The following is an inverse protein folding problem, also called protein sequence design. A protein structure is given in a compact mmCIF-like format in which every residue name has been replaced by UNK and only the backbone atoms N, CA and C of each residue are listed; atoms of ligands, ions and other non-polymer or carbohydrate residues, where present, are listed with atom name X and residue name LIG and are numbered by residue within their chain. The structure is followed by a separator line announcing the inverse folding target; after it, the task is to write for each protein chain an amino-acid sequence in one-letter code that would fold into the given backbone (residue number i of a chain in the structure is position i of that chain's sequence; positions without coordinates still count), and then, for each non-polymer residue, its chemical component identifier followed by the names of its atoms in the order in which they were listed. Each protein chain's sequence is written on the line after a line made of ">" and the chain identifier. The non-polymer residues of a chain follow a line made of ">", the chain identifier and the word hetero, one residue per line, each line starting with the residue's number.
data_IF_737935284762
#
_entry.id   IF_737935284762
#
_cell.length_a   1.000
_cell.length_b   1.000
_cell.length_c   1.000
_cell.angle_alpha   90.00
_cell.angle_beta   90.00
_cell.angle_gamma   90.00
#
_symmetry.space_group_name_H-M   'P 1'
#
loop_
_entity.id
_entity.type
_entity.pdbx_description
1 polymer ?
#
# COMPACT_ATOMS: atom_id res chain seq x y z
N UNK A 1 -32.80 31.19 -43.87
CA UNK A 1 -32.45 31.79 -42.29
C UNK A 1 -32.17 30.47 -41.92
N UNK A 2 -30.96 30.09 -41.64
CA UNK A 2 -30.89 28.81 -41.22
C UNK A 2 -30.73 28.84 -39.79
N UNK A 3 -31.12 27.32 -39.44
CA UNK A 3 -31.64 27.43 -37.67
C UNK A 3 -30.06 26.55 -37.42
N UNK A 4 -29.24 27.64 -36.65
CA UNK A 4 -28.28 26.76 -35.91
C UNK A 4 -28.56 25.72 -34.27
N UNK A 5 -28.53 24.24 -34.91
CA UNK A 5 -28.81 23.22 -34.28
C UNK A 5 -27.61 23.22 -33.19
N UNK A 6 -27.18 23.66 -32.04
CA UNK A 6 -26.03 23.44 -31.26
C UNK A 6 -26.21 21.92 -30.56
N UNK A 7 -25.50 20.82 -31.22
CA UNK A 7 -24.78 19.79 -30.82
C UNK A 7 -24.23 19.87 -29.63
N UNK A 8 -25.17 19.62 -28.45
CA UNK A 8 -24.41 19.62 -26.81
C UNK A 8 -23.44 18.08 -27.15
N UNK A 9 -22.05 18.60 -26.75
CA UNK A 9 -21.40 17.16 -26.58
C UNK A 9 -21.25 17.05 -25.45
N UNK A 10 -22.00 15.81 -25.08
CA UNK A 10 -21.67 15.01 -24.01
C UNK A 10 -20.46 14.14 -23.62
N UNK A 11 -19.11 14.95 -23.29
CA UNK A 11 -18.58 14.41 -22.89
C UNK A 11 -18.61 13.34 -21.51
N UNK A 12 -18.54 11.96 -21.52
CA UNK A 12 -18.61 11.05 -20.85
C UNK A 12 -16.98 10.84 -19.91
N UNK A 13 -16.45 11.61 -18.84
CA UNK A 13 -15.90 11.69 -18.26
C UNK A 13 -15.99 10.30 -17.33
N UNK A 14 -15.06 9.00 -18.13
CA UNK A 14 -14.66 7.94 -17.70
C UNK A 14 -14.08 8.44 -16.27
N UNK A 15 -14.22 8.35 -15.05
CA UNK A 15 -13.07 7.96 -13.60
C UNK A 15 -12.37 7.31 -14.24
N UNK A 16 -11.18 7.05 -14.04
CA UNK A 16 -10.15 6.13 -13.90
C UNK A 16 -9.91 5.70 -12.47
N UNK A 17 -10.78 4.86 -11.84
CA UNK A 17 -10.28 4.15 -10.53
C UNK A 17 -9.28 2.60 -10.46
N UNK A 18 -8.21 2.63 -9.71
CA UNK A 18 -7.42 1.60 -9.38
C UNK A 18 -8.34 0.79 -8.94
N UNK A 19 -8.56 -0.73 -9.42
CA UNK A 19 -9.36 -1.39 -8.73
C UNK A 19 -8.07 -2.67 -8.40
N UNK A 20 -8.78 -2.72 -6.95
CA UNK A 20 -7.79 -3.64 -5.72
C UNK A 20 -7.11 -4.90 -6.48
N UNK A 21 -6.04 -5.65 -6.30
CA UNK A 21 -5.01 -6.57 -7.00
C UNK A 21 -6.24 -7.49 -7.18
N UNK A 22 -6.04 -8.87 -7.77
CA UNK A 22 -7.14 -10.00 -7.73
C UNK A 22 -6.34 -10.72 -6.71
N UNK A 23 -4.68 -10.80 -6.55
CA UNK A 23 -4.72 -12.07 -5.34
C UNK A 23 -3.77 -11.14 -4.13
N UNK A 24 -4.72 -10.49 -3.03
CA UNK A 24 -3.64 -9.82 -2.52
C UNK A 24 -2.39 -10.15 -1.67
N UNK A 25 -2.72 -11.66 -1.42
CA UNK A 25 -1.52 -12.84 -0.86
C UNK A 25 -0.28 -13.08 -1.66
N UNK A 26 -0.11 -12.85 -2.87
CA UNK A 26 1.18 -12.99 -3.55
C UNK A 26 1.37 -11.41 -4.12
N UNK A 27 2.67 -11.26 -3.44
CA UNK A 27 3.31 -9.79 -3.75
C UNK A 27 3.65 -9.38 -5.46
N UNK A 28 4.19 -10.87 -5.90
CA UNK A 28 4.84 -11.18 -7.06
C UNK A 28 3.54 -10.70 -8.24
N UNK A 29 2.43 -11.32 -7.79
CA UNK A 29 1.41 -11.10 -8.70
C UNK A 29 1.01 -9.84 -8.78
N UNK A 30 1.06 -9.02 -7.30
CA UNK A 30 0.12 -7.55 -7.00
C UNK A 30 1.18 -6.73 -8.19
N UNK A 31 2.48 -6.94 -8.01
CA UNK A 31 3.82 -6.59 -9.26
C UNK A 31 4.10 -6.48 -10.75
N UNK A 32 2.74 -7.78 -10.95
CA UNK A 32 2.68 -7.32 -11.78
C UNK A 32 1.83 -7.22 -12.70
N UNK A 33 0.80 -6.97 -12.31
CA UNK A 33 -0.61 -6.70 -12.31
C UNK A 33 0.18 -5.09 -12.10
N UNK A 34 0.42 -4.95 -11.35
CA UNK A 34 1.12 -2.98 -10.85
C UNK A 34 2.31 -2.17 -10.72
N UNK A 35 2.65 -2.66 -11.98
CA UNK A 35 4.33 -2.50 -12.13
C UNK A 35 4.79 -1.49 -11.86
N UNK A 36 3.64 -0.53 -11.81
CA UNK A 36 4.49 0.97 -10.98
C UNK A 36 4.07 1.12 -9.76
N UNK A 37 3.19 0.40 -9.02
CA UNK A 37 3.36 0.06 -7.76
C UNK A 37 4.85 -0.48 -7.31
N UNK A 38 5.32 -1.31 -8.15
CA UNK A 38 6.46 -2.17 -7.87
C UNK A 38 7.90 -0.77 -7.89
N UNK A 39 7.63 -0.22 -8.41
CA UNK A 39 8.64 0.89 -8.90
C UNK A 39 8.94 1.98 -7.80
N UNK A 40 7.45 2.27 -7.41
CA UNK A 40 7.70 3.18 -6.01
C UNK A 40 7.52 2.09 -5.06
N UNK A 41 7.34 1.19 -4.93
CA UNK A 41 7.60 0.77 -3.47
C UNK A 41 9.28 0.50 -3.12
N UNK A 42 9.55 0.49 -4.55
CA UNK A 42 11.59 -0.02 -4.70
C UNK A 42 12.27 1.55 -4.21
N UNK A 43 11.87 2.41 -5.33
CA UNK A 43 12.34 3.87 -4.49
C UNK A 43 11.91 4.06 -3.26
N UNK A 44 11.10 4.24 -2.88
CA UNK A 44 10.58 4.07 -0.93
C UNK A 44 11.54 2.93 -0.18
N UNK A 45 11.47 2.26 -0.84
CA UNK A 45 13.00 1.08 0.01
C UNK A 45 14.14 1.52 -0.10
N UNK A 46 15.01 2.37 -0.92
CA UNK A 46 16.22 2.80 -1.23
C UNK A 46 15.84 4.07 -0.69
N UNK A 47 15.33 4.90 -0.58
CA UNK A 47 14.75 5.94 0.05
C UNK A 47 15.03 6.36 1.96
N UNK A 48 13.92 5.06 2.18
CA UNK A 48 13.96 4.98 3.03
C UNK A 48 14.51 3.79 4.51
N UNK A 49 14.89 3.09 3.73
CA UNK A 49 15.21 1.31 4.15
C UNK A 49 14.43 0.83 4.67
N UNK A 50 13.15 0.97 4.18
CA UNK A 50 12.16 0.12 5.12
C UNK A 50 12.54 -1.09 3.85
N UNK A 51 12.05 -2.41 4.47
CA UNK A 51 11.79 -3.10 3.47
C UNK A 51 10.27 -3.37 2.48
N UNK A 52 9.98 -3.90 1.23
CA UNK A 52 9.09 -3.37 0.77
C UNK A 52 7.96 -4.46 1.43
N UNK A 53 8.08 -5.68 1.85
CA UNK A 53 7.45 -6.56 2.11
C UNK A 53 6.69 -5.57 3.82
N UNK A 54 7.30 -5.15 3.98
CA UNK A 54 7.19 -4.09 5.28
C UNK A 54 6.04 -3.01 5.35
N UNK A 55 6.32 -2.17 3.94
CA UNK A 55 5.62 -1.44 3.56
C UNK A 55 4.12 -2.09 2.67
N UNK A 56 4.08 -2.95 1.74
CA UNK A 56 3.10 -3.83 1.60
C UNK A 56 2.06 -4.35 2.62
N UNK A 57 2.54 -4.98 3.21
CA UNK A 57 1.93 -5.58 5.06
C UNK A 57 1.45 -4.80 5.72
N UNK A 58 1.95 -3.09 5.50
CA UNK A 58 0.77 -2.00 6.09
C UNK A 58 -0.08 -1.48 4.88
N UNK A 59 0.21 -1.30 3.85
CA UNK A 59 -1.15 -0.99 3.00
C UNK A 59 -2.35 -2.12 3.07
N UNK A 60 -1.69 -2.90 2.85
CA UNK A 60 -3.51 -4.18 2.61
C UNK A 60 -3.73 -4.10 3.90
N UNK A 61 -3.25 -3.93 5.75
CA UNK A 61 -3.82 -3.95 6.63
C UNK A 61 -4.69 -2.91 6.68
N UNK A 62 -4.23 -1.33 6.40
CA UNK A 62 -4.92 -0.85 6.38
C UNK A 62 -6.21 -0.29 5.66
N UNK A 63 -5.70 -0.68 4.21
CA UNK A 63 -7.31 -0.34 2.92
C UNK A 63 -7.43 -1.70 2.49
N UNK A 64 -6.47 -2.87 2.54
CA UNK A 64 -6.43 -4.03 1.62
C UNK A 64 -6.65 -3.88 0.18
N UNK A 65 -5.68 -2.52 0.01
CA UNK A 65 -5.49 -1.90 -1.47
C UNK A 65 -6.35 -1.35 -2.04
N UNK A 66 -7.62 -0.96 -1.48
CA UNK A 66 -8.67 -0.07 -1.79
C UNK A 66 -8.31 1.29 -1.80
N UNK A 67 -8.14 1.61 -2.86
CA UNK A 67 -7.43 3.26 -2.55
C UNK A 67 -8.17 4.67 -2.12
N UNK A 68 -9.76 4.32 -2.01
CA UNK A 68 -10.56 5.46 -1.90
C UNK A 68 -11.47 4.75 0.06
N UNK A 69 -10.82 3.51 0.57
CA UNK A 69 -10.90 2.81 1.74
C UNK A 69 -11.23 3.96 2.77
N UNK A 70 -12.51 4.06 3.70
CA UNK A 70 -12.92 5.15 4.62
C UNK A 70 -13.35 4.20 5.58
N UNK A 71 -13.27 4.78 6.96
CA UNK A 71 -14.58 4.08 7.74
C UNK A 71 -16.06 4.32 7.63
N UNK A 72 -16.63 3.33 8.04
CA UNK A 72 -17.89 3.45 8.05
C UNK A 72 -18.51 4.32 8.65
N UNK A 73 -20.19 5.18 8.09
CA UNK A 73 -20.09 6.36 8.70
C UNK A 73 -21.20 5.76 9.72
N UNK A 74 -21.19 6.88 10.59
CA UNK A 74 -22.65 6.47 11.39
C UNK A 74 -23.82 6.52 11.11
N UNK A 75 -24.66 6.54 11.34
CA UNK A 75 -25.94 5.98 10.70
C UNK A 75 -27.00 6.87 11.68
N UNK A 76 -27.75 7.75 11.68
CA UNK A 76 -28.80 8.36 12.77
C UNK A 76 -30.06 7.67 11.96
N UNK A 77 -31.06 7.40 12.82
CA UNK A 77 -32.28 6.82 12.51
C UNK A 77 -32.36 6.03 11.58
N UNK A 78 -31.30 5.28 11.22
CA UNK A 78 -31.05 3.55 10.44
C UNK A 78 -31.08 4.49 8.73
N UNK A 79 -31.86 6.03 8.13
CA UNK A 79 -31.97 6.69 7.61
C UNK A 79 -30.77 7.33 6.78
N UNK A 80 -30.40 8.49 7.85
CA UNK A 80 -29.33 9.33 7.47
C UNK A 80 -28.02 9.18 7.29
N UNK A 81 -26.96 9.07 6.57
CA UNK A 81 -25.83 8.99 6.72
C UNK A 81 -25.54 10.04 7.94
N UNK A 82 -24.71 9.74 8.68
CA UNK A 82 -23.65 10.81 9.43
C UNK A 82 -22.46 10.89 9.26
N UNK A 83 -21.71 11.45 10.23
CA UNK A 83 -20.29 11.52 10.22
C UNK A 83 -19.61 10.41 9.93
N UNK A 84 -18.11 10.17 9.36
CA UNK A 84 -17.58 9.02 9.91
C UNK A 84 -16.93 9.26 10.84
N UNK A 85 -16.30 8.23 11.68
CA UNK A 85 -15.34 8.03 12.87
C UNK A 85 -14.56 8.99 13.19
N UNK A 86 -13.82 8.93 11.73
CA UNK A 86 -12.22 9.62 11.78
C UNK A 86 -12.21 10.16 10.68
N UNK A 87 -11.30 10.87 10.37
CA UNK A 87 -10.56 11.02 9.15
C UNK A 87 -9.85 10.49 8.24
N UNK A 88 -9.46 9.14 8.96
CA UNK A 88 -8.83 8.12 7.87
C UNK A 88 -9.01 7.93 6.63
N UNK A 89 -8.33 8.19 5.69
CA UNK A 89 -8.58 8.01 4.33
C UNK A 89 -7.26 7.38 3.21
N UNK A 90 -7.36 6.24 2.64
CA UNK A 90 -7.04 5.87 0.83
C UNK A 90 -6.40 4.67 1.67
N UNK A 91 -5.05 4.59 1.14
CA UNK A 91 -4.37 3.42 1.17
C UNK A 91 -3.92 3.06 2.25
N UNK A 92 -3.47 4.08 3.33
CA UNK A 92 -2.72 4.41 4.76
C UNK A 92 -3.49 4.64 5.95
N UNK A 93 -4.32 5.32 5.53
CA UNK A 93 -5.31 5.40 6.37
C UNK A 93 -5.40 6.37 7.66
N UNK A 94 -4.31 7.46 7.11
CA UNK A 94 -3.99 8.21 7.97
C UNK A 94 -4.67 9.81 7.81
N UNK A 95 -4.58 10.59 8.97
CA UNK A 95 -5.68 11.17 9.66
C UNK A 95 -5.25 12.23 8.72
N UNK A 96 -6.11 13.33 8.70
CA UNK A 96 -5.72 14.59 7.70
C UNK A 96 -4.56 15.69 8.30
N UNK A 97 -4.65 16.02 9.48
CA UNK A 97 -3.54 16.40 10.04
C UNK A 97 -2.15 15.31 10.31
N UNK A 98 -2.31 14.64 9.91
CA UNK A 98 -0.72 13.97 10.05
C UNK A 98 -0.23 13.26 8.37
N UNK A 99 -1.09 13.10 7.69
CA UNK A 99 -1.22 13.51 5.97
C UNK A 99 -0.83 14.82 5.62
N UNK A 100 -1.17 16.10 6.29
CA UNK A 100 -0.55 17.64 6.37
C UNK A 100 0.57 17.61 6.65
N UNK A 101 0.92 17.09 7.89
CA UNK A 101 2.64 17.08 8.58
C UNK A 101 3.38 16.46 7.47
N UNK A 102 3.01 14.81 6.99
CA UNK A 102 3.85 14.82 5.78
C UNK A 102 4.19 15.50 4.30
N UNK A 103 3.11 15.85 3.82
CA UNK A 103 2.87 17.19 2.71
C UNK A 103 3.83 18.18 2.82
N UNK A 104 3.89 18.55 4.39
CA UNK A 104 4.64 19.90 4.60
C UNK A 104 6.18 19.58 4.70
N UNK A 105 5.86 18.27 5.54
CA UNK A 105 7.72 18.30 6.08
C UNK A 105 8.68 17.72 4.92
N UNK A 106 7.63 16.70 3.40
CA UNK A 106 8.62 16.45 2.22
C UNK A 106 8.37 17.03 1.02
N UNK A 107 7.65 18.49 1.22
CA UNK A 107 7.68 19.38 -0.15
C UNK A 107 6.59 18.87 -0.58
N UNK A 108 5.62 17.89 -0.69
CA UNK A 108 4.89 17.09 -1.49
C UNK A 108 3.40 17.57 -1.45
N UNK A 109 2.93 18.34 -1.59
CA UNK A 109 1.71 19.51 -1.43
C UNK A 109 0.75 18.86 -2.12
N UNK A 110 0.64 18.18 -3.47
CA UNK A 110 -0.49 17.33 -4.52
C UNK A 110 0.01 16.24 -3.89
N UNK A 111 0.38 15.71 -2.86
CA UNK A 111 0.62 14.33 -2.78
C UNK A 111 -1.09 14.00 -2.04
N UNK A 112 -1.55 12.78 -3.04
CA UNK A 112 -3.12 12.23 -2.38
C UNK A 112 -2.89 10.79 -1.47
N UNK A 113 -3.97 10.61 -0.87
CA UNK A 113 -4.08 9.23 0.10
C UNK A 113 -4.34 7.83 -0.50
N UNK A 114 -5.12 8.41 -1.76
CA UNK A 114 -5.77 7.32 -2.85
C UNK A 114 -4.59 7.27 -3.75
N UNK A 115 -3.53 8.41 -4.05
CA UNK A 115 -2.52 7.36 -5.10
C UNK A 115 -1.44 6.22 -4.31
N UNK A 116 -1.58 5.13 -4.87
CA UNK A 116 -0.22 4.59 -4.12
C UNK A 116 0.87 4.91 -4.33
N UNK A 117 1.44 5.54 -5.41
CA UNK A 117 3.10 5.85 -5.18
C UNK A 117 2.98 6.90 -4.03
N UNK A 118 2.35 7.91 -3.73
CA UNK A 118 2.24 8.72 -2.40
C UNK A 118 2.06 8.06 -1.49
N UNK A 119 0.78 6.90 -1.15
CA UNK A 119 1.02 6.02 -0.19
C UNK A 119 2.50 5.57 0.01
N UNK A 120 2.98 4.84 -0.56
CA UNK A 120 3.88 4.14 0.27
C UNK A 120 4.97 5.06 0.55
N UNK A 121 5.37 5.93 -0.41
CA UNK A 121 6.21 7.11 0.67
C UNK A 121 6.01 7.46 1.66
N UNK A 122 4.41 7.91 2.21
CA UNK A 122 3.92 8.31 3.02
C UNK A 122 4.14 7.20 4.25
N UNK A 123 4.08 6.32 3.98
CA UNK A 123 4.50 4.90 5.06
C UNK A 123 5.93 4.71 5.90
N UNK A 124 6.69 5.01 4.25
CA UNK A 124 8.38 4.80 4.38
C UNK A 124 8.79 5.85 5.06
N UNK A 125 8.52 7.74 5.03
CA UNK A 125 8.72 8.21 5.72
C UNK A 125 8.22 8.25 6.77
N UNK A 126 7.10 7.99 7.33
CA UNK A 126 6.73 7.71 8.99
C UNK A 126 6.87 6.68 9.40
N UNK A 127 7.85 5.49 8.83
CA UNK A 127 8.41 4.24 9.42
C UNK A 127 9.26 4.92 9.53
N UNK A 128 10.36 5.82 8.78
CA UNK A 128 11.92 6.62 9.16
C UNK A 128 11.90 7.07 9.85
N UNK A 129 10.85 8.00 10.30
CA UNK A 129 11.00 8.87 11.91
C UNK A 129 10.90 8.07 12.55
N UNK A 130 10.03 6.99 12.84
CA UNK A 130 9.57 6.45 13.83
C UNK A 130 10.88 5.59 14.52
N UNK A 131 11.54 4.85 13.38
CA UNK A 131 13.13 4.21 13.78
C UNK A 131 13.74 5.14 14.41
N UNK A 132 14.20 6.40 13.55
CA UNK A 132 15.20 7.81 14.42
C UNK A 132 14.32 7.44 16.00
N UNK A 133 13.30 7.83 16.01
CA UNK A 133 13.15 8.25 17.22
C UNK A 133 13.33 7.44 18.23
N UNK A 134 12.51 5.89 17.93
CA UNK A 134 12.36 4.73 18.77
C UNK A 134 13.93 3.73 18.97
N UNK A 135 14.69 3.28 17.53
CA UNK A 135 14.98 2.25 17.74
C UNK A 135 14.82 1.34 17.11
N UNK A 136 13.71 1.21 16.56
CA UNK A 136 13.07 -0.42 16.03
C UNK A 136 13.58 -0.17 14.77
N UNK A 137 14.34 -1.98 14.71
CA UNK A 137 14.97 -2.52 13.29
C UNK A 137 14.05 -1.95 12.11
N UNK A 138 14.59 -1.63 11.30
CA UNK A 138 13.39 -1.57 9.75
C UNK A 138 12.57 -2.61 9.56
N UNK A 139 13.32 -3.70 9.62
CA UNK A 139 12.84 -5.30 9.19
C UNK A 139 11.75 -5.57 10.12
N UNK A 140 11.38 -5.09 11.46
CA UNK A 140 10.76 -5.31 12.90
C UNK A 140 9.21 -4.93 12.38
N UNK A 141 8.31 -5.58 11.76
CA UNK A 141 7.16 -5.16 11.23
C UNK A 141 5.58 -5.30 12.27
N UNK A 142 6.14 -6.23 13.15
CA UNK A 142 5.31 -5.89 14.05
C UNK A 142 5.16 -4.49 15.18
N UNK A 143 6.92 -4.23 15.87
CA UNK A 143 7.01 -2.81 16.48
C UNK A 143 6.86 -2.09 15.70
N UNK A 144 6.96 -1.79 14.38
CA UNK A 144 6.76 -0.60 13.70
C UNK A 144 5.64 -0.49 13.60
N UNK A 145 4.38 -1.06 13.31
CA UNK A 145 2.93 -1.39 13.31
C UNK A 145 2.30 -0.87 14.62
N UNK A 146 2.64 -1.46 16.07
CA UNK A 146 2.39 -0.92 17.09
C UNK A 146 2.68 0.82 17.51
N UNK A 147 3.78 0.97 17.09
CA UNK A 147 4.14 2.49 16.74
C UNK A 147 3.52 3.22 15.78
N UNK A 148 3.29 2.88 14.34
CA UNK A 148 2.36 3.53 13.57
C UNK A 148 0.88 3.92 13.97
N UNK A 149 0.41 3.17 14.97
CA UNK A 149 -0.90 3.21 15.00
C UNK A 149 -1.07 4.06 16.12
N UNK A 150 -0.17 4.16 17.37
CA UNK A 150 0.04 4.85 18.71
C UNK A 150 0.96 5.76 18.82
N UNK A 151 1.17 6.31 17.94
CA UNK A 151 2.56 6.78 17.32
C UNK A 151 3.90 6.70 18.19
N UNK A 152 4.93 7.04 17.84
CA UNK A 152 6.65 6.55 18.52
C UNK A 152 6.80 7.14 20.17
N UNK A 153 6.09 8.22 20.36
CA UNK A 153 5.93 8.23 21.86
C UNK A 153 4.88 7.86 22.78
N UNK A 154 3.36 7.29 21.88
CA UNK A 154 2.97 6.06 22.81
C UNK A 154 3.07 5.21 22.92
N UNK A 155 3.95 4.54 21.38
CA UNK A 155 5.19 3.09 21.95
C UNK A 155 5.97 3.57 22.51
N UNK A 156 6.80 4.09 22.75
CA UNK A 156 7.71 4.74 24.21
C UNK A 156 7.58 4.70 25.41
N UNK A 157 6.02 4.68 25.28
CA UNK A 157 5.69 5.01 26.71
C UNK A 157 4.61 3.22 27.07
N UNK A 158 4.21 2.20 26.07
CA UNK A 158 4.45 1.31 26.01
C UNK A 158 2.47 1.59 25.78
N UNK A 159 1.98 2.06 25.52
CA UNK A 159 0.11 2.15 25.31
C UNK A 159 0.34 1.00 24.55
N UNK A 160 0.24 0.45 23.79
CA UNK A 160 0.15 -0.61 23.14
C UNK A 160 -0.43 -1.79 24.28
N UNK A 161 0.48 -1.68 24.81
CA UNK A 161 0.25 -3.10 26.01
C UNK A 161 -0.83 -3.00 26.82
N UNK A 162 -1.52 -1.90 26.81
CA UNK A 162 -3.56 -1.84 27.08
C UNK A 162 -4.33 -2.07 26.12
N UNK A 163 -3.77 -2.37 24.73
CA UNK A 163 -4.64 -2.99 22.87
C UNK A 163 -4.37 -4.10 23.03
N UNK A 164 -4.93 -5.18 23.91
CA UNK A 164 -5.11 -6.44 23.17
C UNK A 164 -4.93 -6.88 21.63
N UNK A 165 -5.99 -6.07 20.65
CA UNK A 165 -6.54 -6.30 19.74
C UNK A 165 -5.33 -5.52 18.90
N UNK A 166 -4.77 -4.74 19.47
CA UNK A 166 -3.04 -3.94 18.19
C UNK A 166 -2.07 -5.26 18.43
N UNK A 167 -1.87 -5.59 19.57
CA UNK A 167 -0.70 -6.60 19.43
C UNK A 167 -0.81 -7.67 18.27
N UNK A 168 -2.88 -8.24 18.61
CA UNK A 168 -3.36 -9.20 17.53
C UNK A 168 -2.81 -8.65 16.01
N UNK A 169 -2.99 -7.55 15.84
CA UNK A 169 -3.35 -7.03 14.27
C UNK A 169 -1.83 -6.82 14.41
N UNK A 170 -0.98 -6.29 14.62
CA UNK A 170 0.35 -6.11 14.53
C UNK A 170 1.43 -7.21 13.88
N UNK A 171 0.84 -8.54 14.34
CA UNK A 171 1.09 -9.99 14.44
C UNK A 171 0.51 -10.38 13.39
N UNK A 172 -0.34 -10.24 13.05
CA UNK A 172 -0.82 -10.04 11.35
C UNK A 172 -0.16 -9.81 10.41
N UNK A 173 0.52 -8.31 10.89
CA UNK A 173 1.24 -7.27 9.72
C UNK A 173 2.73 -7.77 9.62
N UNK A 174 3.29 -8.42 11.03
CA UNK A 174 4.69 -9.00 10.57
C UNK A 174 4.43 -10.16 9.80
N UNK A 175 3.33 -10.64 10.31
CA UNK A 175 3.53 -12.68 9.29
C UNK A 175 3.68 -12.24 8.18
N UNK A 176 2.49 -11.02 7.68
CA UNK A 176 2.25 -11.11 5.77
C UNK A 176 3.50 -9.90 5.22
N UNK A 177 4.39 -9.38 6.52
CA UNK A 177 5.49 -8.31 5.70
C UNK A 177 6.60 -10.01 5.59
N UNK A 178 6.19 -11.04 6.44
CA UNK A 178 7.77 -11.90 5.92
C UNK A 178 7.31 -12.79 4.64
N UNK A 179 6.04 -12.83 4.71
CA UNK A 179 5.24 -13.64 3.94
C UNK A 179 5.74 -13.20 2.45
N UNK A 180 5.48 -11.78 2.23
CA UNK A 180 5.60 -10.91 1.06
C UNK A 180 7.18 -10.69 0.79
N UNK A 181 8.33 -10.84 2.23
CA UNK A 181 9.29 -10.60 1.84
C UNK A 181 10.16 -11.97 1.16
N UNK A 182 9.88 -13.25 1.50
CA UNK A 182 9.83 -14.33 0.76
C UNK A 182 9.52 -14.54 -0.58
N UNK A 183 8.27 -14.32 -1.26
CA UNK A 183 7.54 -14.12 -2.48
C UNK A 183 8.82 -13.03 -3.28
N UNK A 184 9.19 -11.75 -2.70
CA UNK A 184 9.84 -10.92 -3.49
C UNK A 184 11.66 -11.76 -3.57
N UNK A 185 11.70 -12.51 -2.73
CA UNK A 185 13.15 -13.50 -3.04
C UNK A 185 12.90 -13.87 -4.28
N UNK A 186 11.90 -14.02 -4.92
CA UNK A 186 11.58 -15.37 -6.04
C UNK A 186 11.17 -14.03 -7.58
N UNK A 187 10.61 -13.17 -7.53
CA UNK A 187 10.35 -12.30 -8.66
C UNK A 187 11.21 -11.49 -8.47
N UNK A 188 11.75 -10.82 -7.53
CA UNK A 188 12.67 -9.14 -7.29
C UNK A 188 13.76 -9.19 -8.76
N UNK A 189 14.09 -10.18 -9.47
CA UNK A 189 15.26 -10.14 -10.46
C UNK A 189 14.43 -9.84 -11.56
N UNK A 190 13.31 -10.72 -11.57
CA UNK A 190 12.54 -10.50 -13.16
C UNK A 190 12.11 -9.51 -13.12
N UNK A 191 11.31 -8.87 -12.47
CA UNK A 191 10.79 -7.52 -12.08
C UNK A 191 11.91 -6.00 -12.67
N UNK A 192 12.83 -6.23 -12.06
CA UNK A 192 13.83 -5.72 -12.33
C UNK A 192 14.57 -5.53 -13.60
N UNK A 193 14.37 -6.78 -14.58
CA UNK A 193 15.03 -6.83 -15.93
C UNK A 193 13.88 -6.86 -16.84
N UNK A 194 12.21 -6.85 -16.81
CA UNK A 194 11.49 -6.39 -17.21
C UNK A 194 11.26 -5.27 -17.65
N UNK A 195 11.74 -4.00 -16.54
CA UNK A 195 11.64 -2.67 -16.87
C UNK A 195 11.53 -2.20 -18.01
N UNK A 196 12.74 -2.36 -18.81
CA UNK A 196 12.57 -1.31 -20.21
C UNK A 196 11.90 -2.32 -21.40
N UNK A 197 11.46 -3.38 -21.08
CA UNK A 197 10.71 -3.73 -21.90
C UNK A 197 8.93 -3.36 -21.86
N UNK A 198 8.80 -3.51 -20.47
CA UNK A 198 7.20 -2.70 -19.60
C UNK A 198 7.29 -1.27 -20.31
N UNK A 199 8.11 -0.52 -20.28
CA UNK A 199 8.25 0.75 -20.77
C UNK A 199 8.32 0.98 -22.02
N UNK A 200 8.93 0.48 -22.80
CA UNK A 200 8.63 0.57 -24.12
C UNK A 200 7.75 -0.22 -25.29
N UNK A 201 7.17 -1.66 -24.21
CA UNK A 201 6.28 -1.95 -25.47
C UNK A 201 5.25 -2.59 -24.42
N UNK A 202 4.88 -2.23 -23.21
CA UNK A 202 3.89 -2.29 -22.67
C UNK A 202 3.86 -3.53 -21.93
N UNK A 203 3.14 -4.44 -20.72
CA UNK A 203 3.07 -5.64 -20.16
C UNK A 203 3.54 -6.91 -21.08
N UNK A 204 4.28 -7.60 -20.75
CA UNK A 204 5.08 -8.59 -21.49
C UNK A 204 4.12 -9.83 -21.94
N UNK A 205 3.98 -10.42 -23.37
CA UNK A 205 3.26 -11.58 -22.81
C UNK A 205 4.53 -12.83 -22.44
N UNK A 206 5.58 -12.62 -22.58
CA UNK A 206 6.42 -13.78 -22.42
C UNK A 206 6.84 -13.68 -20.17
N UNK A 207 6.43 -12.68 -20.00
CA UNK A 207 6.23 -12.67 -18.13
C UNK A 207 5.40 -13.35 -17.31
N UNK A 208 3.98 -13.94 -18.20
CA UNK A 208 2.89 -14.84 -18.38
C UNK A 208 3.64 -16.37 -18.24
N UNK A 209 4.15 -16.45 -19.15
CA UNK A 209 4.98 -17.85 -19.47
C UNK A 209 6.26 -18.08 -18.10
N UNK A 210 6.94 -16.86 -17.99
CA UNK A 210 8.23 -17.05 -16.73
C UNK A 210 7.58 -17.30 -15.30
N UNK A 211 6.21 -16.70 -15.10
CA UNK A 211 5.22 -16.81 -13.66
C UNK A 211 4.93 -18.28 -13.69
N UNK A 212 4.72 -18.93 -14.40
CA UNK A 212 4.01 -20.30 -14.80
C UNK A 212 5.50 -21.06 -14.69
N UNK A 213 6.60 -21.02 -15.00
CA UNK A 213 7.66 -21.88 -14.83
C UNK A 213 8.08 -21.46 -13.60
N UNK A 214 8.23 -20.36 -12.54
CA UNK A 214 8.20 -20.35 -10.93
C UNK A 214 7.18 -20.67 -10.69
N UNK A 215 6.05 -20.71 -10.88
CA UNK A 215 4.55 -21.22 -10.08
C UNK A 215 5.24 -22.91 -9.85
N UNK A 216 5.52 -23.43 -11.20
CA UNK A 216 5.97 -24.78 -10.80
C UNK A 216 7.28 -25.18 -10.14
N UNK A 217 8.67 -24.67 -10.00
CA UNK A 217 9.22 -24.14 -9.78
C UNK A 217 8.91 -24.23 -7.94
N UNK A 218 8.09 -23.31 -7.48
CA UNK A 218 7.91 -23.10 -6.58
C UNK A 218 6.69 -24.12 -5.58
N UNK A 219 5.90 -25.02 -6.62
CA UNK A 219 5.17 -26.32 -6.05
C UNK A 219 5.91 -27.45 -6.02
N UNK A 220 7.31 -27.51 -6.58
CA UNK A 220 7.82 -28.54 -6.55
C UNK A 220 8.96 -28.70 -5.86
N UNK A 221 9.07 -27.49 -4.95
CA UNK A 221 9.92 -27.28 -3.41
C UNK A 221 8.86 -27.38 -2.73
N UNK A 222 7.89 -27.55 -2.86
CA UNK A 222 7.04 -27.60 -1.21
C UNK A 222 7.33 -29.37 -0.52
N UNK A 223 7.81 -29.29 0.52
CA UNK A 223 7.65 -30.36 1.11
C UNK A 223 6.42 -31.56 0.70
N UNK A 224 6.30 -32.46 0.55
CA UNK A 224 5.53 -33.81 1.16
C UNK A 224 5.83 -34.12 2.80
N UNK A 225 4.63 -33.74 3.03
CA UNK A 225 4.39 -34.18 4.53
C UNK A 225 5.53 -35.25 5.02
#
# INVERSE_FOLDING_TARGET
>A
MLKAMTLSLMVFIAGCTTSPPQNVDDVCEIFDEYYDWYSASKEVEKKYGVPIGVTMAFIHQESRFVEDARPPREWFLWIFPGSRASSAYGYTQALDGTWTEYQRKTDQWSADRDDFTDAVDFVGWYNSRTIKRTGIKRHDAYRLYLAYHDGAGGYLKGTYKKKPWLMKVSRKVDRRAKMYNRQLVQCRSTLDSGWLWRTLFGSNPFDSMRQQKFARLAADSAPLN
#
